data_IF_612391773430
#
_entry.id   IF_612391773430
#
_cell.length_a   1.000
_cell.length_b   1.000
_cell.length_c   1.000
_cell.angle_alpha   90.00
_cell.angle_beta   90.00
_cell.angle_gamma   90.00
#
_symmetry.space_group_name_H-M   'P 1'
#
loop_
_entity.id
_entity.type
_entity.pdbx_description
1 polymer ?
#
# COMPACT_ATOMS: atom_id res chain seq x y z
N UNK A 1 -21.83 31.71 -12.94
CA UNK A 1 -21.30 32.28 -14.69
C UNK A 1 -20.04 32.25 -14.70
N UNK A 2 -19.06 31.25 -14.44
CA UNK A 2 -18.06 30.85 -14.51
C UNK A 2 -17.57 29.46 -14.80
N UNK A 3 -18.33 28.90 -15.68
CA UNK A 3 -17.96 27.56 -16.43
C UNK A 3 -16.95 27.60 -17.60
N UNK A 4 -16.07 27.33 -18.15
CA UNK A 4 -14.95 26.58 -19.52
C UNK A 4 -13.87 27.87 -19.20
N UNK A 5 -13.05 26.33 -18.46
CA UNK A 5 -11.81 26.54 -18.72
C UNK A 5 -11.00 25.07 -18.27
N UNK A 6 -11.49 23.64 -18.88
CA UNK A 6 -10.54 22.42 -17.88
C UNK A 6 -10.26 21.84 -19.30
N UNK A 7 -10.53 21.66 -20.38
CA UNK A 7 -10.53 21.30 -21.67
C UNK A 7 -8.99 20.35 -21.77
N UNK A 8 -7.94 20.29 -21.34
CA UNK A 8 -6.69 19.85 -21.54
C UNK A 8 -6.05 18.94 -20.84
N UNK A 9 -6.71 18.70 -20.03
CA UNK A 9 -5.95 18.23 -18.82
C UNK A 9 -6.48 15.98 -18.77
N UNK A 10 -7.09 16.38 -19.63
CA UNK A 10 -8.18 14.76 -18.88
C UNK A 10 -7.72 13.38 -19.80
N UNK A 11 -6.87 13.04 -20.92
CA UNK A 11 -6.76 12.21 -21.51
C UNK A 11 -5.41 11.41 -20.86
N UNK A 12 -4.30 11.87 -20.17
CA UNK A 12 -3.55 11.64 -19.54
C UNK A 12 -3.74 11.21 -17.74
N UNK A 13 -4.72 11.56 -17.29
CA UNK A 13 -5.32 10.93 -16.03
C UNK A 13 -5.93 9.82 -16.28
N UNK A 14 -6.54 9.67 -17.41
CA UNK A 14 -7.46 7.97 -17.87
C UNK A 14 -6.40 7.33 -17.62
N UNK A 15 -4.60 7.58 -18.30
CA UNK A 15 -4.27 6.50 -18.59
C UNK A 15 -3.17 5.74 -17.33
N UNK A 16 -3.06 6.85 -16.51
CA UNK A 16 -2.70 6.47 -15.00
C UNK A 16 -3.69 5.33 -14.53
N UNK A 17 -5.01 5.90 -14.46
CA UNK A 17 -6.15 4.72 -13.98
C UNK A 17 -6.14 3.38 -14.72
N UNK A 18 -5.42 3.24 -16.10
CA UNK A 18 -5.36 1.74 -16.86
C UNK A 18 -3.90 1.15 -16.96
N UNK A 19 -2.99 1.78 -16.27
CA UNK A 19 -1.66 1.16 -16.38
C UNK A 19 -1.09 0.79 -14.62
N UNK A 20 -2.16 0.81 -13.57
CA UNK A 20 -2.22 0.98 -12.32
C UNK A 20 -2.08 -1.13 -12.21
N UNK A 21 -2.88 -1.39 -12.54
CA UNK A 21 -3.18 -2.88 -12.06
C UNK A 21 -3.19 -3.92 -13.48
N UNK A 22 -2.69 -5.40 -13.12
CA UNK A 22 -2.82 -6.82 -13.24
C UNK A 22 -1.93 -7.76 -12.62
N UNK A 23 -2.59 -8.89 -11.71
CA UNK A 23 -1.99 -10.05 -11.78
C UNK A 23 -2.84 -10.78 -11.27
N UNK A 24 -2.83 -12.28 -11.67
CA UNK A 24 -3.04 -13.42 -11.56
C UNK A 24 -2.40 -14.52 -11.20
N UNK A 25 -2.17 -15.50 -10.15
CA UNK A 25 -1.51 -16.75 -9.86
C UNK A 25 -1.07 -17.34 -10.77
N UNK A 26 0.25 -17.90 -10.82
CA UNK A 26 0.60 -19.04 -11.81
C UNK A 26 1.04 -20.11 -10.99
N UNK A 27 0.64 -21.08 -11.89
CA UNK A 27 0.61 -22.53 -11.71
C UNK A 27 1.54 -22.96 -12.63
N UNK A 28 2.64 -24.02 -12.18
CA UNK A 28 3.69 -24.36 -12.19
C UNK A 28 4.69 -25.03 -13.32
N UNK A 29 5.46 -25.27 -13.80
CA UNK A 29 5.96 -24.96 -15.03
C UNK A 29 6.11 -26.77 -15.88
N UNK A 30 6.62 -26.47 -16.69
CA UNK A 30 7.50 -27.58 -17.69
C UNK A 30 8.82 -26.86 -17.91
N UNK A 31 9.69 -27.33 -17.41
CA UNK A 31 11.24 -27.44 -18.22
C UNK A 31 11.51 -26.34 -19.44
N UNK A 32 12.87 -25.38 -18.76
CA UNK A 32 13.75 -24.88 -19.71
C UNK A 32 13.76 -24.44 -20.87
N UNK A 33 13.14 -22.88 -20.45
CA UNK A 33 13.71 -21.64 -21.26
C UNK A 33 14.30 -20.80 -20.80
N UNK A 34 14.85 -19.69 -21.54
CA UNK A 34 15.05 -18.85 -20.33
C UNK A 34 14.41 -17.57 -20.15
N UNK A 35 14.02 -16.70 -19.37
CA UNK A 35 13.37 -15.57 -18.60
C UNK A 35 12.77 -15.01 -19.23
N UNK A 36 11.54 -15.12 -19.79
CA UNK A 36 10.77 -14.38 -20.87
C UNK A 36 9.91 -13.01 -19.44
N UNK A 37 10.34 -12.10 -19.94
CA UNK A 37 9.66 -10.68 -18.73
C UNK A 37 8.26 -11.06 -18.95
N UNK A 38 7.34 -11.47 -17.72
CA UNK A 38 6.40 -12.05 -17.52
C UNK A 38 4.70 -10.49 -17.59
N UNK A 39 5.77 -9.70 -17.92
CA UNK A 39 4.58 -8.40 -17.68
C UNK A 39 4.94 -7.24 -19.24
N UNK A 40 5.40 -7.41 -20.09
CA UNK A 40 5.10 -6.96 -21.31
C UNK A 40 3.97 -7.39 -21.95
N UNK A 41 3.21 -6.31 -22.31
CA UNK A 41 1.84 -6.48 -22.88
C UNK A 41 1.96 -5.71 -24.48
N UNK A 42 1.95 -6.49 -25.43
CA UNK A 42 1.98 -5.74 -26.83
C UNK A 42 0.27 -6.01 -27.64
N UNK A 43 -0.58 -5.35 -27.73
CA UNK A 43 -1.78 -4.76 -27.70
C UNK A 43 -1.69 -4.54 -29.40
N UNK A 44 -2.53 -4.83 -30.38
CA UNK A 44 -2.78 -4.62 -31.47
C UNK A 44 -4.34 -4.35 -32.11
N UNK A 45 -4.12 -3.36 -32.54
CA UNK A 45 -5.28 -2.76 -32.78
C UNK A 45 -5.38 -2.28 -34.34
N UNK A 46 -6.38 -3.13 -34.72
CA UNK A 46 -6.63 -2.40 -36.69
C UNK A 46 -7.15 -1.74 -37.04
N UNK A 47 -6.80 -0.54 -37.84
CA UNK A 47 -7.75 0.64 -38.31
C UNK A 47 -8.94 0.25 -39.26
N UNK A 48 -10.36 1.01 -39.02
CA UNK A 48 -10.60 0.79 -39.66
C UNK A 48 -11.16 1.75 -40.87
N UNK A 49 -10.55 2.28 -41.87
CA UNK A 49 -10.60 3.25 -42.86
C UNK A 49 -9.13 4.27 -42.35
N UNK A 50 -8.59 3.78 -41.68
CA UNK A 50 -7.22 4.23 -41.41
C UNK A 50 -7.50 5.29 -39.87
N UNK A 51 -8.63 4.94 -39.36
CA UNK A 51 -9.17 5.06 -38.34
C UNK A 51 -9.30 4.17 -37.32
N UNK A 52 -8.15 4.54 -36.32
CA UNK A 52 -8.65 3.64 -34.23
C UNK A 52 -9.44 4.49 -33.69
N UNK A 53 -10.70 4.22 -33.28
CA UNK A 53 -11.64 4.64 -32.11
C UNK A 53 -11.01 4.51 -30.74
N UNK A 54 -10.98 6.00 -30.65
CA UNK A 54 -10.82 5.80 -28.52
C UNK A 54 -11.08 4.71 -28.07
N UNK A 55 -12.63 4.60 -28.19
CA UNK A 55 -13.20 3.56 -27.50
C UNK A 55 -12.36 1.76 -27.78
N UNK A 56 -12.19 1.58 -28.85
CA UNK A 56 -11.40 0.65 -28.97
C UNK A 56 -10.05 0.60 -28.46
N UNK A 57 -9.20 1.78 -28.24
CA UNK A 57 -7.78 1.59 -28.07
C UNK A 57 -8.18 1.00 -26.18
N UNK A 58 -9.19 1.82 -25.64
CA UNK A 58 -8.87 1.58 -24.37
C UNK A 58 -9.85 0.63 -24.11
N UNK A 59 -10.60 -0.20 -24.85
CA UNK A 59 -11.09 -1.68 -24.72
C UNK A 59 -10.15 -2.80 -24.98
N UNK A 60 -9.19 -2.37 -25.82
CA UNK A 60 -8.05 -3.05 -25.88
C UNK A 60 -7.01 -3.39 -24.84
N UNK A 61 -7.11 -2.33 -24.16
CA UNK A 61 -6.28 -1.74 -23.06
C UNK A 61 -6.77 -2.85 -21.78
N UNK A 62 -8.07 -2.47 -21.56
CA UNK A 62 -8.87 -3.43 -20.58
C UNK A 62 -9.38 -4.70 -20.97
N UNK A 63 -8.79 -4.92 -22.10
CA UNK A 63 -8.99 -6.65 -22.06
C UNK A 63 -7.57 -7.31 -21.80
N UNK A 64 -6.80 -6.45 -22.14
CA UNK A 64 -5.64 -6.86 -21.74
C UNK A 64 -5.04 -6.57 -20.31
N UNK A 65 -5.48 -6.21 -19.58
CA UNK A 65 -5.32 -6.00 -18.13
C UNK A 65 -6.76 -6.63 -17.07
N UNK A 66 -7.21 -7.31 -17.97
CA UNK A 66 -8.59 -8.04 -17.61
C UNK A 66 -9.34 -7.01 -16.78
N UNK A 67 -9.86 -5.92 -17.64
CA UNK A 67 -11.00 -4.99 -16.97
C UNK A 67 -11.93 -5.53 -17.85
N UNK A 68 -13.44 -5.03 -16.96
CA UNK A 68 -14.59 -5.69 -17.35
C UNK A 68 -15.24 -4.44 -18.90
N UNK A 69 -15.36 -4.76 -20.01
CA UNK A 69 -15.33 -4.28 -21.06
C UNK A 69 -16.74 -3.49 -21.16
N UNK A 70 -17.82 -3.97 -20.68
CA UNK A 70 -18.82 -3.74 -20.38
C UNK A 70 -19.08 -1.81 -20.02
N UNK A 71 -17.92 -1.42 -18.99
CA UNK A 71 -18.02 -0.18 -18.22
C UNK A 71 -17.90 0.84 -19.05
N UNK A 72 -16.78 0.23 -20.30
CA UNK A 72 -16.59 1.29 -21.58
C UNK A 72 -17.67 1.74 -23.16
N UNK A 73 -18.56 1.44 -22.52
CA UNK A 73 -19.90 1.37 -24.12
C UNK A 73 -19.96 2.72 -24.28
N UNK A 74 -19.56 4.17 -23.56
CA UNK A 74 -19.45 5.24 -24.13
C UNK A 74 -18.24 6.29 -23.67
N UNK A 75 -17.41 5.81 -24.60
CA UNK A 75 -15.97 6.75 -24.08
C UNK A 75 -16.06 7.67 -25.30
N UNK A 76 -15.35 8.85 -24.92
CA UNK A 76 -15.55 9.86 -25.37
C UNK A 76 -15.17 10.02 -27.41
N UNK A 77 -16.31 10.71 -27.70
CA UNK A 77 -16.52 10.48 -29.32
C UNK A 77 -15.53 11.05 -30.13
N UNK A 78 -14.45 10.37 -30.95
CA UNK A 78 -12.92 10.48 -31.62
C UNK A 78 -12.00 9.53 -31.64
N UNK A 79 -11.73 9.70 -33.19
CA UNK A 79 -11.08 8.71 -33.50
C UNK A 79 -9.56 9.34 -34.02
N UNK A 80 -8.23 8.36 -33.73
CA UNK A 80 -7.16 8.67 -34.18
C UNK A 80 -7.00 7.91 -35.73
N UNK A 81 -6.55 9.28 -36.76
CA UNK A 81 -6.42 8.45 -38.01
C UNK A 81 -4.92 8.38 -38.00
N UNK A 82 -4.53 7.10 -38.19
CA UNK A 82 -3.02 6.34 -38.30
C UNK A 82 -2.11 6.93 -39.77
N UNK A 83 -3.17 7.33 -40.89
CA UNK A 83 -2.21 8.09 -41.88
C UNK A 83 -2.31 9.63 -41.86
N UNK A 84 -2.54 10.63 -40.86
CA UNK A 84 -2.57 12.15 -40.53
C UNK A 84 -0.98 12.04 -40.28
N UNK A 85 -0.35 12.68 -40.72
CA UNK A 85 1.04 12.92 -40.07
C UNK A 85 1.01 13.89 -38.86
N UNK A 86 0.38 14.38 -38.63
CA UNK A 86 -0.02 15.21 -37.37
C UNK A 86 -0.38 14.18 -36.60
N UNK A 87 -0.61 12.71 -36.96
CA UNK A 87 -0.78 11.60 -35.68
C UNK A 87 0.87 11.05 -34.92
N UNK A 88 1.56 11.12 -36.30
CA UNK A 88 2.83 10.59 -35.58
C UNK A 88 3.49 11.60 -34.85
N UNK A 89 3.47 12.67 -35.21
CA UNK A 89 4.00 13.77 -33.85
C UNK A 89 3.32 13.58 -32.87
N UNK A 90 1.97 13.63 -32.60
CA UNK A 90 1.57 13.20 -31.94
C UNK A 90 1.82 12.05 -30.78
N UNK A 91 1.94 11.07 -31.34
CA UNK A 91 2.43 9.55 -30.62
C UNK A 91 4.04 9.43 -30.72
N UNK A 92 4.99 10.31 -31.69
CA UNK A 92 6.60 10.54 -31.11
C UNK A 92 6.48 11.68 -29.46
N UNK A 93 5.70 12.33 -29.51
CA UNK A 93 5.55 13.15 -28.06
C UNK A 93 4.68 13.02 -27.57
N UNK A 94 3.78 11.21 -27.07
CA UNK A 94 3.62 10.44 -26.09
C UNK A 94 4.48 9.63 -26.14
N UNK A 95 5.33 8.65 -26.89
CA UNK A 95 6.67 7.75 -26.41
C UNK A 95 7.43 8.79 -25.79
N UNK A 96 8.05 9.76 -25.57
CA UNK A 96 9.06 10.75 -25.23
C UNK A 96 8.51 10.63 -23.70
N UNK A 97 7.41 10.80 -23.50
CA UNK A 97 6.43 10.64 -22.00
C UNK A 97 6.33 9.44 -21.45
N UNK A 98 6.43 8.06 -22.16
CA UNK A 98 5.85 7.40 -21.89
C UNK A 98 7.63 6.35 -21.19
N UNK A 99 7.70 5.29 -20.14
CA UNK A 99 8.78 5.00 -19.96
C UNK A 99 9.68 4.26 -21.13
N UNK A 100 10.58 3.88 -21.56
CA UNK A 100 11.64 3.47 -22.63
C UNK A 100 11.36 2.15 -22.76
N UNK A 101 10.29 1.47 -22.05
CA UNK A 101 10.17 -0.01 -22.12
C UNK A 101 8.06 0.04 -22.39
N UNK A 102 7.98 1.10 -22.56
CA UNK A 102 6.37 1.35 -23.24
C UNK A 102 6.78 2.21 -24.60
N UNK A 103 5.62 1.75 -25.48
CA UNK A 103 5.46 2.64 -26.88
C UNK A 103 4.33 2.44 -27.37
N UNK A 104 4.03 3.27 -28.48
CA UNK A 104 2.66 3.45 -29.10
C UNK A 104 3.47 3.56 -30.16
N UNK A 105 3.23 2.79 -31.40
CA UNK A 105 3.81 2.66 -33.00
C UNK A 105 2.68 2.42 -33.64
N UNK A 106 2.77 2.98 -35.23
CA UNK A 106 1.74 2.65 -36.33
C UNK A 106 2.40 1.57 -37.37
N UNK A 107 1.88 0.57 -36.95
CA UNK A 107 2.42 -0.40 -37.95
C UNK A 107 1.37 -0.44 -39.17
N UNK A 108 2.36 -0.59 -40.07
CA UNK A 108 1.47 -0.01 -41.61
C UNK A 108 1.84 -1.31 -42.56
N UNK A 109 1.68 -2.62 -42.22
CA UNK A 109 1.56 -4.04 -42.55
C UNK A 109 2.28 -3.80 -44.20
N UNK A 110 2.05 -4.68 -45.54
CA UNK A 110 2.03 -4.14 -46.70
C UNK A 110 1.36 -3.15 -47.45
N UNK A 111 1.70 -3.20 -48.38
CA UNK A 111 0.76 -1.93 -49.20
C UNK A 111 -0.22 -2.41 -49.53
N UNK A 112 -1.35 -2.14 -48.97
CA UNK A 112 -2.82 -2.13 -49.48
C UNK A 112 -3.38 -2.70 -47.99
N UNK A 113 -2.38 -3.40 -47.12
CA UNK A 113 -3.10 -3.25 -45.29
C UNK A 113 -3.57 -1.86 -44.57
N UNK A 114 -4.60 -2.37 -44.25
CA UNK A 114 -5.12 -1.46 -42.85
C UNK A 114 -4.01 -1.32 -41.95
N UNK A 115 -3.31 0.28 -41.31
CA UNK A 115 -2.63 0.30 -40.44
C UNK A 115 -3.22 -0.25 -39.21
N UNK A 116 -1.95 -0.71 -37.91
CA UNK A 116 -2.02 -0.61 -36.79
C UNK A 116 -1.75 -0.21 -36.08
N UNK A 117 -2.27 0.24 -34.77
CA UNK A 117 -1.75 0.97 -33.67
C UNK A 117 -1.41 -0.41 -32.50
N UNK A 118 -0.30 -0.13 -32.24
CA UNK A 118 0.63 -1.03 -31.68
C UNK A 118 0.78 -0.44 -30.24
N UNK A 119 0.58 -1.21 -29.24
CA UNK A 119 0.82 -0.73 -27.90
C UNK A 119 1.52 -1.59 -27.28
N UNK A 120 2.64 -1.29 -26.71
CA UNK A 120 3.40 -2.14 -25.83
C UNK A 120 3.45 -1.52 -24.57
N UNK A 121 3.11 -1.93 -23.13
CA UNK A 121 3.49 -1.86 -22.20
C UNK A 121 3.70 -2.55 -21.06
N UNK A 122 4.99 -2.42 -20.64
CA UNK A 122 5.53 -2.73 -19.69
C UNK A 122 5.07 -2.35 -17.82
N UNK A 123 4.16 -2.68 -17.37
CA UNK A 123 3.61 -2.62 -16.56
C UNK A 123 4.62 -2.15 -15.31
N UNK A 124 5.29 -2.60 -14.22
CA UNK A 124 6.32 -2.31 -13.73
C UNK A 124 7.09 -1.36 -13.92
N UNK A 125 7.28 -1.06 -15.36
CA UNK A 125 8.38 0.45 -15.67
C UNK A 125 7.35 1.40 -15.88
N UNK A 126 6.08 1.27 -16.15
CA UNK A 126 4.74 2.08 -15.89
C UNK A 126 4.53 2.88 -14.71
N UNK A 127 4.39 1.97 -13.22
CA UNK A 127 4.36 2.00 -12.11
C UNK A 127 5.58 2.71 -11.69
N UNK A 128 6.77 1.92 -11.16
CA UNK A 128 7.77 2.85 -11.51
C UNK A 128 7.71 4.60 -11.85
N UNK A 129 7.22 4.54 -12.87
CA UNK A 129 7.62 6.24 -13.59
C UNK A 129 6.30 6.74 -13.01
N UNK A 130 5.42 6.36 -12.63
CA UNK A 130 4.45 6.98 -11.54
C UNK A 130 5.07 7.40 -10.29
N UNK A 131 5.87 6.68 -9.41
CA UNK A 131 6.60 6.85 -8.54
C UNK A 131 7.32 7.42 -8.67
N UNK A 132 8.47 8.03 -10.01
CA UNK A 132 9.27 9.46 -10.19
C UNK A 132 8.51 10.51 -10.24
N UNK A 133 7.65 10.48 -10.72
CA UNK A 133 6.53 11.72 -11.14
C UNK A 133 5.85 12.16 -9.68
N UNK A 134 5.70 11.42 -8.73
CA UNK A 134 4.90 11.39 -7.42
C UNK A 134 6.06 12.08 -6.79
N UNK A 135 7.53 11.23 -6.72
CA UNK A 135 8.39 11.90 -5.91
C UNK A 135 9.01 12.78 -6.62
N UNK A 136 9.26 13.55 -7.98
CA UNK A 136 9.47 14.67 -8.36
C UNK A 136 8.39 15.70 -7.91
N UNK A 137 7.36 15.58 -8.01
CA UNK A 137 5.91 16.35 -7.17
C UNK A 137 6.21 16.48 -5.52
N UNK A 138 6.67 15.93 -5.03
CA UNK A 138 7.03 16.05 -2.98
C UNK A 138 8.69 16.61 -3.66
N UNK A 139 9.61 16.37 -3.96
CA UNK A 139 10.59 17.44 -3.90
C UNK A 139 10.47 18.82 -4.77
N UNK A 140 9.23 19.57 -5.13
CA UNK A 140 9.18 20.22 -5.45
C UNK A 140 8.29 21.33 -4.42
N UNK A 141 7.20 20.42 -3.71
CA UNK A 141 6.36 20.86 -2.92
C UNK A 141 7.42 21.31 -1.31
N UNK A 142 8.33 20.33 -1.33
CA UNK A 142 9.03 20.64 -0.11
C UNK A 142 8.87 20.19 1.34
N UNK A 143 9.59 19.11 1.46
CA UNK A 143 9.51 18.31 2.85
C UNK A 143 10.15 19.40 3.79
N UNK A 144 9.02 19.18 4.78
CA UNK A 144 9.28 20.05 5.87
C UNK A 144 10.51 18.97 6.95
N UNK A 145 11.69 19.21 6.77
CA UNK A 145 12.90 18.59 7.62
C UNK A 145 12.76 19.06 8.87
N UNK A 146 12.64 17.98 9.64
CA UNK A 146 12.12 17.95 11.08
C UNK A 146 11.16 17.59 11.07
N UNK A 147 10.34 17.34 10.48
CA UNK A 147 8.50 16.93 11.05
C UNK A 147 9.14 14.94 11.57
N UNK A 148 9.23 14.29 10.47
CA UNK A 148 9.75 13.12 10.40
C UNK A 148 10.92 12.90 11.11
N UNK A 149 11.32 11.24 11.56
CA UNK A 149 12.95 11.01 12.02
C UNK A 149 12.40 9.90 14.00
N UNK A 150 13.18 9.75 14.40
CA UNK A 150 13.17 9.34 15.57
C UNK A 150 13.32 10.54 16.63
N UNK A 151 11.97 10.00 17.55
CA UNK A 151 11.63 11.07 19.09
C UNK A 151 11.89 10.23 19.69
N UNK A 152 13.06 10.41 20.68
CA UNK A 152 12.99 10.00 22.42
C UNK A 152 12.91 10.76 22.88
N UNK A 153 11.94 10.05 24.14
CA UNK A 153 11.62 10.72 25.35
C UNK A 153 12.85 11.58 26.04
N UNK A 154 11.94 12.27 26.51
CA UNK A 154 12.98 13.36 27.83
C UNK A 154 13.50 12.68 29.03
N UNK A 155 14.85 12.46 28.68
CA UNK A 155 15.70 11.52 30.10
C UNK A 155 15.43 10.37 29.76
N UNK A 156 15.08 9.64 28.26
CA UNK A 156 15.42 8.06 28.11
C UNK A 156 16.63 7.04 28.29
N UNK A 157 17.90 8.69 28.64
CA UNK A 157 18.76 7.70 29.43
C UNK A 157 19.52 8.07 30.30
N UNK A 158 18.71 8.17 31.00
CA UNK A 158 18.55 7.80 33.04
C UNK A 158 17.81 6.22 33.07
N UNK A 159 17.25 5.84 31.87
CA UNK A 159 16.54 4.44 32.47
C UNK A 159 17.14 3.73 32.11
N UNK A 160 17.01 2.41 33.21
CA UNK A 160 18.09 0.96 33.29
C UNK A 160 18.56 0.47 31.50
N UNK A 161 19.03 0.55 30.92
CA UNK A 161 19.99 -0.23 29.99
C UNK A 161 19.57 -1.93 30.28
N UNK A 162 19.08 -2.52 31.71
CA UNK A 162 18.77 -3.76 31.66
C UNK A 162 17.87 -3.82 30.43
N UNK A 163 16.69 -3.09 30.32
CA UNK A 163 15.44 -3.27 29.15
C UNK A 163 15.94 -2.34 27.75
N UNK A 164 15.28 -3.10 26.83
CA UNK A 164 15.73 -2.69 25.39
C UNK A 164 14.40 -1.23 25.47
N UNK A 165 15.04 -0.23 24.74
CA UNK A 165 14.34 0.99 24.29
C UNK A 165 13.18 0.67 23.58
N UNK A 166 12.14 0.85 23.75
CA UNK A 166 11.06 0.84 22.76
C UNK A 166 10.38 2.18 22.29
N UNK A 167 11.09 1.41 20.88
CA UNK A 167 10.28 2.20 19.86
C UNK A 167 9.26 2.03 18.97
N UNK A 168 8.08 3.04 18.86
CA UNK A 168 6.70 2.78 18.43
C UNK A 168 6.95 3.11 17.30
N UNK A 169 6.13 2.53 16.31
CA UNK A 169 5.86 2.69 14.81
C UNK A 169 4.53 2.46 14.66
N UNK A 170 4.22 3.70 14.07
CA UNK A 170 2.77 3.76 13.47
C UNK A 170 2.48 3.11 12.21
N UNK A 171 1.31 3.12 12.10
CA UNK A 171 1.00 2.36 10.67
C UNK A 171 0.48 3.77 9.35
N UNK A 172 -0.30 3.34 8.42
CA UNK A 172 -0.93 4.11 7.14
C UNK A 172 -2.07 5.35 7.70
N UNK A 173 -1.79 6.04 7.08
CA UNK A 173 -2.79 7.49 7.44
C UNK A 173 -2.48 7.74 9.22
N UNK A 174 -1.70 7.70 9.70
CA UNK A 174 -1.46 7.86 11.35
C UNK A 174 -0.64 8.78 11.80
N UNK A 175 -0.06 8.90 12.82
CA UNK A 175 0.73 9.65 13.53
C UNK A 175 1.17 9.16 15.06
N UNK A 176 2.23 9.51 15.44
CA UNK A 176 3.12 9.16 16.85
C UNK A 176 1.23 9.54 18.06
N UNK A 177 0.70 10.37 17.61
CA UNK A 177 -0.53 11.18 18.25
C UNK A 177 -1.67 10.26 18.71
N UNK A 178 -2.05 9.41 17.11
CA UNK A 178 -3.00 8.13 17.42
C UNK A 178 -2.07 6.89 18.60
N UNK A 179 -0.88 7.07 18.93
CA UNK A 179 -1.11 5.71 19.55
C UNK A 179 -0.19 6.76 21.21
N UNK A 180 -0.71 7.92 21.51
CA UNK A 180 -0.20 8.43 22.68
C UNK A 180 -0.96 7.81 23.96
N UNK A 181 -2.14 7.05 23.96
CA UNK A 181 -2.72 6.37 25.07
C UNK A 181 -1.66 5.41 24.95
N UNK A 182 -0.71 4.44 24.40
CA UNK A 182 -0.11 3.67 24.45
C UNK A 182 1.37 4.09 24.93
N UNK A 183 1.79 4.73 24.44
CA UNK A 183 3.11 5.70 24.60
C UNK A 183 2.81 6.18 26.00
N UNK A 184 2.28 6.54 26.54
CA UNK A 184 2.00 6.82 28.02
C UNK A 184 2.12 5.15 29.03
N UNK A 185 1.42 4.76 28.87
CA UNK A 185 1.78 3.87 29.29
C UNK A 185 2.52 3.14 29.51
N UNK A 186 3.43 2.83 28.57
CA UNK A 186 4.96 2.62 28.26
C UNK A 186 5.64 3.67 29.74
N UNK A 187 5.58 5.12 29.11
CA UNK A 187 6.09 5.48 30.22
C UNK A 187 5.53 5.44 31.74
N UNK A 188 4.65 5.38 32.15
CA UNK A 188 4.15 4.79 33.62
C UNK A 188 4.39 3.81 33.66
N UNK A 189 4.75 2.43 33.34
CA UNK A 189 5.60 1.53 33.31
C UNK A 189 6.74 1.74 33.67
N UNK A 190 7.68 2.72 33.26
CA UNK A 190 8.95 3.11 33.50
C UNK A 190 9.79 2.72 32.18
N UNK A 191 9.56 2.67 31.17
CA UNK A 191 10.17 2.10 29.85
C UNK A 191 11.21 3.12 29.20
N UNK A 192 11.99 2.97 28.71
CA UNK A 192 12.77 3.94 28.43
C UNK A 192 11.88 3.83 26.48
N UNK A 193 11.30 4.94 25.98
CA UNK A 193 10.79 4.83 24.81
C UNK A 193 11.03 5.69 23.73
N UNK A 194 10.31 6.05 22.37
CA UNK A 194 10.17 6.90 21.96
C UNK A 194 9.53 6.64 20.81
N UNK A 195 9.69 7.57 19.79
CA UNK A 195 8.18 7.21 18.16
C UNK A 195 8.81 7.88 16.89
N UNK A 196 8.75 6.67 16.33
CA UNK A 196 9.31 6.90 14.37
C UNK A 196 7.90 7.82 14.16
N UNK A 197 8.43 8.50 13.80
CA UNK A 197 7.32 9.42 12.71
C UNK A 197 7.86 9.33 11.38
N UNK A 198 7.08 9.20 10.20
CA UNK A 198 7.56 8.74 8.83
C UNK A 198 6.13 9.66 7.94
N UNK A 199 6.14 9.68 6.87
CA UNK A 199 5.14 10.00 5.54
C UNK A 199 4.00 9.01 5.70
N UNK A 200 3.25 9.22 6.39
CA UNK A 200 2.06 8.04 6.57
C UNK A 200 1.59 7.29 5.29
N UNK A 201 1.42 7.91 4.19
CA UNK A 201 0.74 7.31 2.95
C UNK A 201 2.13 7.34 1.70
N UNK A 202 3.36 7.74 2.19
CA UNK A 202 4.35 7.75 0.90
C UNK A 202 4.85 5.96 0.52
N UNK A 203 5.65 5.84 0.22
CA UNK A 203 6.29 4.76 -0.75
C UNK A 203 7.10 3.86 0.82
N UNK A 204 6.59 2.53 1.01
CA UNK A 204 7.32 1.79 1.94
C UNK A 204 8.80 1.54 2.27
N UNK A 205 9.42 1.64 1.41
CA UNK A 205 10.49 1.54 0.91
C UNK A 205 11.34 3.04 1.00
N UNK A 206 10.45 4.03 0.72
CA UNK A 206 11.07 5.50 1.49
C UNK A 206 11.17 5.71 2.89
N UNK A 207 10.01 4.85 3.74
CA UNK A 207 9.83 5.01 4.73
C UNK A 207 10.95 4.32 5.59
N UNK A 208 10.99 2.88 5.30
CA UNK A 208 12.18 1.91 5.73
C UNK A 208 13.70 2.09 5.63
N UNK A 209 13.45 3.35 4.43
CA UNK A 209 15.34 3.82 4.29
C UNK A 209 15.00 4.97 5.51
N UNK A 210 14.70 5.58 5.86
CA UNK A 210 14.58 6.91 7.13
C UNK A 210 14.28 6.12 8.29
N UNK A 211 13.79 4.96 8.74
CA UNK A 211 14.09 4.10 9.78
C UNK A 211 15.24 3.59 9.82
N UNK A 212 16.00 2.87 8.97
CA UNK A 212 17.39 2.47 8.67
C UNK A 212 18.19 3.51 9.51
N UNK A 213 18.35 4.54 8.51
CA UNK A 213 19.21 5.74 8.66
C UNK A 213 19.14 6.24 10.45
N UNK A 214 18.23 6.51 10.67
CA UNK A 214 17.97 6.78 12.15
C UNK A 214 18.24 5.77 13.33
N UNK A 215 17.91 4.66 12.63
CA UNK A 215 18.43 3.86 14.19
C UNK A 215 19.86 3.51 13.61
N UNK A 216 20.46 3.56 12.72
CA UNK A 216 21.64 3.04 12.49
C UNK A 216 22.64 4.82 13.19
N UNK A 217 22.04 5.62 13.00
CA UNK A 217 22.64 6.44 13.42
C UNK A 217 22.38 6.70 15.36
N UNK A 218 21.27 5.78 15.71
CA UNK A 218 20.75 6.20 17.46
C UNK A 218 22.12 4.83 18.20
N UNK A 219 22.33 3.88 16.94
CA UNK A 219 23.01 2.53 17.29
C UNK A 219 24.77 3.18 17.40
N UNK A 220 24.62 4.09 16.56
CA UNK A 220 26.23 4.55 16.17
C UNK A 220 26.94 5.25 17.68
N UNK A 221 25.62 6.09 18.48
CA UNK A 221 26.16 6.78 19.19
C UNK A 221 26.05 5.99 20.90
N UNK A 222 25.01 4.65 20.25
CA UNK A 222 24.97 3.78 21.55
C UNK A 222 25.02 2.30 21.36
N UNK A 223 25.82 1.85 21.06
CA UNK A 223 26.15 0.78 20.23
C UNK A 223 26.06 -0.42 21.23
N UNK A 224 25.59 -0.56 22.48
CA UNK A 224 25.23 -1.29 23.47
C UNK A 224 23.80 -1.70 23.58
N UNK A 225 23.31 -0.76 23.23
CA UNK A 225 21.42 -0.70 23.85
C UNK A 225 20.72 -1.25 22.60
N UNK A 226 19.72 -1.88 23.18
CA UNK A 226 18.81 -2.95 22.60
C UNK A 226 17.62 -2.40 22.02
N UNK A 227 17.13 -2.42 20.98
CA UNK A 227 15.67 -1.63 20.93
C UNK A 227 15.05 -2.70 20.66
N UNK A 228 13.39 -2.42 21.33
CA UNK A 228 12.46 -3.14 21.10
C UNK A 228 11.28 -2.63 20.20
N UNK A 229 10.95 -3.10 19.35
CA UNK A 229 10.03 -2.40 18.18
C UNK A 229 8.55 -2.86 18.39
N UNK A 230 7.49 -1.85 18.92
CA UNK A 230 6.36 -1.84 18.61
C UNK A 230 5.55 -1.49 17.63
N UNK A 231 5.20 -2.18 16.78
CA UNK A 231 4.40 -1.40 15.27
C UNK A 231 3.12 -1.71 14.90
N UNK A 232 2.31 -0.88 14.31
CA UNK A 232 0.94 -1.20 14.69
C UNK A 232 0.76 -1.02 13.02
N UNK A 233 0.28 -1.81 12.68
CA UNK A 233 -0.65 -2.03 11.04
C UNK A 233 0.63 -1.76 10.32
N UNK A 234 0.39 -1.14 9.04
CA UNK A 234 1.80 -0.93 8.00
C UNK A 234 3.13 -0.48 8.74
N UNK A 235 3.33 -0.24 9.76
CA UNK A 235 4.78 -0.24 10.99
C UNK A 235 5.67 -1.38 10.77
N UNK A 236 4.65 -2.27 10.97
CA UNK A 236 4.88 -3.89 11.26
C UNK A 236 5.97 -4.19 9.64
N UNK A 237 5.87 -3.67 8.56
CA UNK A 237 6.16 -4.05 7.14
C UNK A 237 7.09 -2.99 7.00
N UNK A 238 6.94 -1.62 7.28
CA UNK A 238 8.03 -0.85 7.56
C UNK A 238 9.30 -0.96 8.13
N UNK A 239 9.48 -1.75 9.53
CA UNK A 239 9.96 -2.38 10.11
C UNK A 239 10.79 -3.46 9.97
N UNK A 240 9.91 -4.76 9.53
CA UNK A 240 10.86 -5.40 8.70
C UNK A 240 11.23 -5.41 7.39
N UNK A 241 11.04 -4.54 6.48
CA UNK A 241 11.83 -4.35 5.27
C UNK A 241 13.07 -3.40 5.94
N UNK A 242 13.76 -2.95 7.07
CA UNK A 242 14.80 -2.69 7.78
C UNK A 242 15.57 -3.96 8.26
N UNK A 243 14.98 -4.68 9.08
CA UNK A 243 15.88 -5.49 9.62
C UNK A 243 15.73 -7.04 8.86
N UNK A 244 14.98 -7.06 8.10
CA UNK A 244 15.10 -8.69 6.99
C UNK A 244 15.64 -8.06 5.51
N UNK A 245 16.66 -6.73 5.63
CA UNK A 245 17.29 -6.27 4.93
C UNK A 245 18.70 -6.36 5.28
N UNK A 246 19.87 -7.09 5.26
CA UNK A 246 21.00 -6.80 5.68
C UNK A 246 21.82 -6.04 5.28
N UNK A 247 21.46 -5.02 4.61
CA UNK A 247 21.88 -3.43 3.94
C UNK A 247 21.62 -2.66 4.44
N UNK A 248 20.33 -2.69 5.49
CA UNK A 248 19.62 -1.84 6.06
C UNK A 248 19.95 -1.74 7.53
N UNK A 249 19.53 -3.33 7.97
CA UNK A 249 19.73 -4.05 9.40
C UNK A 249 20.80 -3.06 10.29
N UNK A 250 20.48 -2.13 10.87
CA UNK A 250 21.39 -1.76 12.10
C UNK A 250 22.02 -2.59 13.38
N UNK A 251 21.44 -3.73 13.60
CA UNK A 251 22.36 -4.97 14.54
C UNK A 251 22.14 -4.68 15.65
N UNK A 252 21.09 -3.93 16.48
CA UNK A 252 20.72 -3.61 17.31
C UNK A 252 19.17 -3.73 18.09
N UNK A 253 18.05 -3.80 16.68
CA UNK A 253 17.06 -4.15 17.26
C UNK A 253 17.01 -6.00 17.42
N UNK A 254 16.27 -6.25 18.52
CA UNK A 254 16.14 -7.46 18.93
C UNK A 254 14.89 -8.39 19.24
N UNK A 255 13.99 -7.18 19.24
CA UNK A 255 12.52 -7.34 19.18
C UNK A 255 11.55 -6.91 18.69
N UNK A 256 10.66 -7.28 17.57
CA UNK A 256 9.38 -6.80 16.87
C UNK A 256 8.36 -7.50 17.44
N UNK A 257 7.04 -6.51 18.27
CA UNK A 257 6.37 -7.03 18.01
C UNK A 257 5.49 -6.28 17.02
N UNK A 258 4.72 -7.01 16.43
CA UNK A 258 3.70 -6.24 15.15
C UNK A 258 2.27 -6.67 15.55
N UNK A 259 1.32 -5.28 15.59
CA UNK A 259 0.50 -5.25 16.12
C UNK A 259 -0.89 -5.07 15.23
N UNK A 260 -1.67 -6.16 14.07
CA UNK A 260 -2.97 -5.46 13.18
C UNK A 260 -1.64 -5.61 11.98
N UNK A 261 -0.76 -6.29 11.84
CA UNK A 261 0.05 -5.84 10.70
C UNK A 261 -0.44 -6.70 9.37
N UNK A 262 -0.52 -5.99 8.77
CA UNK A 262 -1.06 -6.23 6.95
C UNK A 262 0.33 -7.06 6.31
N UNK A 263 0.61 -8.66 6.63
CA UNK A 263 1.63 -8.99 6.49
C UNK A 263 1.81 -9.50 4.90
N UNK A 264 0.44 -9.84 4.39
CA UNK A 264 0.54 -10.08 2.63
C UNK A 264 -0.77 -8.77 2.55
N UNK A 265 -0.54 -7.92 2.85
CA UNK A 265 -1.54 -6.78 2.08
C UNK A 265 -2.62 -7.01 3.20
N UNK A 266 -3.50 -6.07 2.53
CA UNK A 266 -5.17 -5.74 2.76
C UNK A 266 -6.20 -5.56 1.34
N UNK A 267 -7.53 -6.12 1.39
CA UNK A 267 -8.18 -6.01 0.47
C UNK A 267 -8.82 -4.38 0.62
N UNK A 268 -8.87 -3.72 1.91
CA UNK A 268 -9.27 -3.09 2.17
C UNK A 268 -8.50 -1.93 1.21
N UNK A 269 -7.21 -1.40 0.96
CA UNK A 269 -6.71 -1.00 0.32
C UNK A 269 -6.76 -0.98 -1.11
N UNK A 270 -7.97 -1.97 -1.80
CA UNK A 270 -8.34 -1.55 -3.16
C UNK A 270 -9.49 -0.70 -3.31
N UNK A 271 -10.33 -0.45 -1.84
CA UNK A 271 -11.06 0.56 -1.75
C UNK A 271 -10.94 1.74 -1.08
N UNK A 272 -10.76 2.62 -2.07
CA UNK A 272 -10.92 4.32 -1.64
C UNK A 272 -11.54 4.94 -0.39
N UNK A 273 -12.59 4.68 -0.54
CA UNK A 273 -13.26 4.77 0.11
C UNK A 273 -13.70 4.04 1.61
N UNK A 274 -12.90 2.42 1.82
CA UNK A 274 -12.29 1.96 2.65
C UNK A 274 -11.06 2.35 3.35
N UNK A 275 -10.45 3.03 2.87
CA UNK A 275 -9.48 4.01 3.69
C UNK A 275 -9.83 5.17 4.31
N UNK A 276 -10.77 6.27 3.90
CA UNK A 276 -11.38 7.00 4.28
C UNK A 276 -12.53 6.37 5.37
N UNK A 277 -12.85 5.33 5.29
CA UNK A 277 -14.00 5.01 6.41
C UNK A 277 -12.96 4.14 8.13
N UNK A 278 -11.74 4.55 7.74
CA UNK A 278 -10.76 4.26 8.67
C UNK A 278 -10.59 5.08 9.34
N UNK A 279 -10.38 6.36 8.27
CA UNK A 279 -10.11 8.09 8.96
C UNK A 279 -11.15 8.33 9.53
N UNK A 280 -12.33 8.09 9.26
CA UNK A 280 -13.52 9.16 9.59
C UNK A 280 -14.63 8.45 11.07
N UNK A 281 -13.83 7.37 11.76
CA UNK A 281 -14.50 6.81 12.99
C UNK A 281 -13.93 7.73 14.06
N UNK A 282 -13.32 8.66 13.69
CA UNK A 282 -12.35 9.60 15.19
C UNK A 282 -12.70 11.48 14.69
N UNK A 283 -13.54 11.89 14.06
CA UNK A 283 -13.67 12.74 13.58
C UNK A 283 -15.05 13.38 13.25
N UNK A 284 -15.40 13.62 13.73
CA UNK A 284 -17.40 14.58 13.72
C UNK A 284 -17.14 15.66 12.84
N UNK A 285 -16.13 15.76 12.07
CA UNK A 285 -15.98 17.13 10.75
C UNK A 285 -16.33 16.91 9.40
N UNK A 286 -17.92 16.93 8.94
CA UNK A 286 -18.30 17.48 7.24
C UNK A 286 -17.05 17.04 6.55
N UNK A 287 -17.16 16.06 5.53
CA UNK A 287 -16.67 15.73 4.47
C UNK A 287 -17.25 16.94 3.18
N UNK A 288 -16.23 17.73 2.67
CA UNK A 288 -15.99 18.42 1.47
C UNK A 288 -15.00 18.09 1.10
N UNK A 289 -15.20 16.84 -0.12
CA UNK A 289 -14.93 15.93 -1.01
C UNK A 289 -13.88 16.67 -1.79
N UNK A 290 -13.37 18.19 -1.32
CA UNK A 290 -12.22 18.88 -1.90
C UNK A 290 -10.95 19.18 -1.09
N UNK A 291 -10.58 18.37 0.17
CA UNK A 291 -9.89 18.57 0.91
C UNK A 291 -8.59 17.41 0.55
N UNK A 292 -8.68 16.77 -0.03
CA UNK A 292 -7.86 15.31 -0.56
C UNK A 292 -7.14 16.14 -1.09
N UNK A 293 -7.12 16.95 -1.66
CA UNK A 293 -6.09 17.96 -2.72
C UNK A 293 -5.05 18.63 -2.08
N UNK A 294 -5.60 19.03 -0.73
CA UNK A 294 -4.86 19.93 0.19
C UNK A 294 -4.52 19.44 1.33
N UNK A 295 -4.38 18.29 1.59
CA UNK A 295 -3.85 17.58 2.61
C UNK A 295 -2.98 16.30 2.01
N UNK A 296 -2.80 15.59 0.78
CA UNK A 296 -2.17 15.01 -0.13
C UNK A 296 -0.81 15.94 -0.27
N UNK A 297 -0.81 17.11 -0.33
CA UNK A 297 0.40 18.24 -0.38
C UNK A 297 1.69 17.88 0.80
N UNK A 298 1.54 17.35 2.05
CA UNK A 298 2.32 17.40 2.83
C UNK A 298 2.91 16.06 3.31
N UNK A 299 1.73 15.09 3.06
CA UNK A 299 2.05 13.53 3.85
C UNK A 299 2.13 12.81 3.02
N UNK A 300 2.14 13.04 1.56
CA UNK A 300 2.42 11.57 0.80
C UNK A 300 1.10 11.73 -0.20
N UNK A 301 1.84 11.35 -1.71
CA UNK A 301 0.30 11.03 -2.67
C UNK A 301 -0.46 9.69 -2.67
N UNK A 302 -0.50 9.04 -1.49
CA UNK A 302 -1.15 7.51 -0.70
C UNK A 302 -0.75 6.72 -2.18
N UNK A 303 0.89 6.43 -1.90
CA UNK A 303 1.60 5.24 -2.58
C UNK A 303 1.75 4.39 -2.00
N UNK A 304 1.26 4.47 -0.49
CA UNK A 304 1.54 3.19 0.46
C UNK A 304 0.50 2.12 0.16
N UNK A 305 -0.87 2.87 -0.27
CA UNK A 305 -1.69 1.80 -0.71
C UNK A 305 -1.63 0.72 -1.68
N UNK A 306 -0.68 0.92 -2.73
CA UNK A 306 -0.23 0.48 -3.60
C UNK A 306 0.69 -0.85 -3.06
N UNK A 307 1.46 -0.40 -2.26
CA UNK A 307 2.04 -1.38 -1.46
C UNK A 307 1.62 -1.93 -0.49
N UNK A 308 0.84 -1.89 0.50
CA UNK A 308 -0.49 -3.01 0.76
C UNK A 308 -1.60 -3.47 0.19
N UNK A 309 -1.54 -3.45 -0.96
CA UNK A 309 -2.27 -4.87 -2.23
C UNK A 309 -1.67 -5.73 -2.05
N UNK A 310 -2.48 -7.01 -1.66
CA UNK A 310 -2.30 -7.93 -1.92
C UNK A 310 -1.27 -8.62 -2.54
N UNK A 311 -0.64 -9.18 -3.06
CA UNK A 311 0.77 -9.49 -3.75
C UNK A 311 1.06 -8.11 -4.66
N UNK A 312 1.45 -7.19 -4.02
CA UNK A 312 1.88 -5.74 -4.47
C UNK A 312 3.88 -6.43 -4.74
N UNK A 313 4.46 -6.17 -5.60
CA UNK A 313 5.77 -6.56 -5.73
C UNK A 313 6.89 -6.24 -4.62
N UNK A 314 5.92 -4.83 -3.52
CA UNK A 314 7.06 -4.54 -2.30
C UNK A 314 6.42 -5.80 -1.46
N UNK A 315 5.36 -6.08 -0.98
CA UNK A 315 5.07 -7.76 -0.25
C UNK A 315 5.95 -8.69 -0.87
N UNK A 316 5.75 -9.22 -1.76
CA UNK A 316 6.54 -10.54 -2.78
C UNK A 316 7.99 -10.12 -2.44
N UNK A 317 8.65 -8.99 -2.31
CA UNK A 317 10.36 -8.83 -2.38
C UNK A 317 10.38 -8.78 -0.82
N UNK A 318 9.33 -8.00 -0.03
CA UNK A 318 9.25 -8.47 1.48
C UNK A 318 9.81 -9.83 2.21
N UNK A 319 8.46 -10.99 1.71
CA UNK A 319 8.27 -11.93 2.64
C UNK A 319 9.20 -13.16 1.73
N UNK A 320 9.64 -12.44 0.58
CA UNK A 320 10.51 -13.45 0.16
C UNK A 320 11.83 -13.45 1.05
N UNK A 321 11.88 -12.99 2.08
CA UNK A 321 13.49 -12.54 2.70
C UNK A 321 13.43 -13.67 3.37
N UNK A 322 14.36 -13.87 4.27
CA UNK A 322 14.35 -14.70 5.64
C UNK A 322 14.38 -13.49 6.44
N UNK A 323 13.50 -14.04 7.40
CA UNK A 323 13.84 -13.72 9.04
C UNK A 323 14.78 -13.44 9.31
N UNK A 324 15.01 -12.10 10.35
CA UNK A 324 16.27 -12.13 11.15
C UNK A 324 16.47 -12.38 12.19
N UNK A 325 16.98 -13.51 12.32
CA UNK A 325 17.43 -14.76 13.91
C UNK A 325 18.08 -13.77 14.44
N UNK A 326 18.08 -13.03 15.06
CA UNK A 326 18.81 -11.69 15.77
C UNK A 326 17.45 -11.31 16.25
N UNK A 327 16.48 -11.52 15.65
CA UNK A 327 15.27 -10.74 16.19
C UNK A 327 14.04 -11.61 16.72
N UNK A 328 13.42 -11.22 17.76
CA UNK A 328 12.48 -12.00 17.89
C UNK A 328 11.02 -11.30 17.63
N UNK A 329 10.21 -12.18 16.84
CA UNK A 329 9.29 -11.76 16.08
C UNK A 329 8.22 -12.04 17.07
N UNK A 330 7.00 -10.98 17.14
CA UNK A 330 5.60 -11.37 17.54
C UNK A 330 4.76 -10.71 17.10
N UNK A 331 3.50 -11.78 16.67
CA UNK A 331 2.49 -11.40 15.89
C UNK A 331 1.13 -11.06 17.06
N UNK A 332 0.39 -9.62 17.13
CA UNK A 332 -0.86 -10.29 17.73
C UNK A 332 -1.70 -9.47 16.79
N UNK A 333 -2.80 -10.57 16.68
CA UNK A 333 -3.95 -10.31 15.29
C UNK A 333 -5.00 -10.50 15.70
N UNK A 334 -6.32 -8.98 15.33
CA UNK A 334 -7.32 -8.91 15.80
C UNK A 334 -8.42 -9.83 15.21
N UNK A 335 -9.06 -10.16 15.50
CA UNK A 335 -10.34 -11.02 15.59
C UNK A 335 -11.71 -10.38 15.45
N UNK A 336 -11.97 -9.11 15.59
CA UNK A 336 -13.60 -8.44 15.73
C UNK A 336 -13.23 -7.38 14.43
N UNK A 337 -13.86 -8.21 13.12
CA UNK A 337 -14.70 -7.82 11.81
C UNK A 337 -15.79 -7.10 12.29
N UNK A 338 -16.45 -5.85 11.59
CA UNK A 338 -17.35 -5.52 11.74
C UNK A 338 -18.95 -5.88 11.21
N UNK A 339 -18.67 -6.97 10.49
CA UNK A 339 -19.66 -7.69 10.33
C UNK A 339 -19.71 -9.08 10.71
N UNK A 340 -20.73 -10.04 10.54
CA UNK A 340 -21.25 -11.50 10.67
C UNK A 340 -21.16 -12.19 9.16
N UNK A 341 -20.59 -13.34 8.94
CA UNK A 341 -20.80 -13.82 7.55
C UNK A 341 -22.19 -13.77 7.51
N UNK A 342 -23.09 -13.98 7.83
CA UNK A 342 -24.27 -13.23 6.92
C UNK A 342 -24.78 -11.86 6.43
N UNK A 343 -23.96 -11.07 7.39
CA UNK A 343 -23.90 -9.85 7.11
C UNK A 343 -23.14 -9.21 5.89
N UNK A 344 -21.76 -10.37 5.57
CA UNK A 344 -20.78 -10.39 4.73
C UNK A 344 -21.77 -10.91 3.29
N UNK A 345 -22.54 -11.57 3.43
CA UNK A 345 -23.27 -12.31 2.19
C UNK A 345 -23.79 -11.03 1.93
N UNK A 346 -24.73 -10.15 2.31
CA UNK A 346 -25.60 -9.15 2.72
C UNK A 346 -24.45 -8.25 1.91
N UNK A 347 -23.40 -7.48 1.93
CA UNK A 347 -22.98 -6.35 1.90
C UNK A 347 -22.46 -6.86 0.24
N UNK A 348 -22.03 -8.01 0.27
CA UNK A 348 -21.48 -8.89 -1.30
C UNK A 348 -22.76 -8.37 -1.97
N UNK A 349 -23.98 -8.58 -1.60
CA UNK A 349 -25.35 -8.78 -2.16
C UNK A 349 -25.54 -7.04 -3.22
N UNK A 350 -25.37 -6.24 -1.91
CA UNK A 350 -25.73 -4.84 -1.90
C UNK A 350 -24.60 -4.31 -3.19
N UNK A 351 -23.08 -4.26 -2.98
CA UNK A 351 -22.26 -4.08 -3.74
C UNK A 351 -22.27 -4.33 -5.00
N UNK A 352 -22.49 -5.72 -5.65
CA UNK A 352 -22.85 -6.39 -6.84
C UNK A 352 -24.08 -5.52 -7.41
N UNK A 353 -25.06 -4.99 -6.57
CA UNK A 353 -26.32 -4.42 -7.18
C UNK A 353 -26.13 -2.93 -7.46
N UNK A 354 -24.98 -2.13 -6.62
CA UNK A 354 -24.53 -1.20 -6.41
C UNK A 354 -23.28 -1.26 -8.01
N UNK A 355 -22.27 -1.93 -8.31
CA UNK A 355 -21.96 -2.19 -9.47
C UNK A 355 -22.34 -1.99 -10.80
N UNK A 356 -24.08 -3.28 -10.90
CA UNK A 356 -24.96 -3.10 -11.64
C UNK A 356 -25.29 -1.94 -12.11
N UNK A 357 -25.26 -0.65 -11.11
CA UNK A 357 -26.15 -0.08 -11.36
C UNK A 357 -24.94 1.56 -11.68
N UNK A 358 -24.06 1.17 -11.83
CA UNK A 358 -23.13 2.22 -12.10
C UNK A 358 -22.10 1.57 -12.89
N UNK A 359 -22.54 2.30 -14.02
CA UNK A 359 -21.26 2.33 -14.95
C UNK A 359 -19.94 2.51 -14.96
N UNK A 360 -19.52 3.27 -13.84
CA UNK A 360 -17.65 3.81 -13.58
C UNK A 360 -17.36 2.70 -12.58
N UNK A 361 -18.30 1.82 -11.81
CA UNK A 361 -18.18 0.71 -10.79
C UNK A 361 -17.66 -0.58 -11.69
N UNK A 362 -18.78 -0.57 -12.86
CA UNK A 362 -18.47 -1.65 -13.83
C UNK A 362 -17.10 -1.86 -14.68
N UNK A 363 -16.12 -0.88 -14.37
CA UNK A 363 -15.08 -0.81 -15.32
C UNK A 363 -13.99 -1.41 -14.37
N UNK A 364 -14.23 -1.49 -12.84
CA UNK A 364 -13.43 -2.04 -12.04
C UNK A 364 -14.05 -3.39 -11.28
N UNK A 365 -15.21 -3.44 -12.00
CA UNK A 365 -16.04 -4.96 -11.78
C UNK A 365 -14.55 -6.40 -11.13
N UNK A 366 -14.58 -6.50 -12.32
CA UNK A 366 -13.84 -7.85 -11.76
C UNK A 366 -12.47 -7.91 -10.52
N UNK A 367 -12.50 -6.58 -10.00
CA UNK A 367 -11.28 -6.11 -8.82
C UNK A 367 -12.53 -5.87 -7.57
N UNK A 368 -13.13 -5.47 -8.03
CA UNK A 368 -14.54 -5.40 -7.14
C UNK A 368 -14.72 -7.47 -6.62
N UNK A 369 -15.32 -7.52 -7.33
CA UNK A 369 -15.57 -8.86 -7.12
C UNK A 369 -14.01 -9.98 -6.70
N UNK A 370 -13.29 -10.11 -7.21
CA UNK A 370 -12.14 -11.01 -6.50
C UNK A 370 -11.88 -10.04 -4.58
N UNK A 371 -11.91 -8.84 -4.76
CA UNK A 371 -12.12 -8.30 -3.13
C UNK A 371 -13.48 -8.68 -2.48
N UNK A 372 -14.55 -8.78 -3.43
CA UNK A 372 -15.90 -9.26 -2.45
C UNK A 372 -15.89 -10.86 -2.06
N UNK A 373 -14.73 -11.51 -2.87
CA UNK A 373 -14.57 -13.03 -2.97
C UNK A 373 -14.23 -13.15 -0.99
N UNK A 374 -13.35 -12.21 -1.59
CA UNK A 374 -12.31 -12.57 0.51
C UNK A 374 -12.45 -11.47 1.01
N UNK A 375 -13.42 -11.18 1.70
CA UNK A 375 -14.00 -10.20 2.67
C UNK A 375 -13.56 -10.34 3.86
N UNK A 376 -12.71 -11.54 4.42
CA UNK A 376 -12.29 -11.85 5.69
C UNK A 376 -11.97 -11.17 6.71
N UNK A 377 -11.50 -9.72 6.46
CA UNK A 377 -10.79 -8.61 6.99
C UNK A 377 -12.23 -8.22 7.97
N UNK A 378 -13.59 -7.97 7.38
CA UNK A 378 -14.84 -7.62 8.05
C UNK A 378 -15.48 -8.49 8.87
N UNK A 379 -14.77 -9.93 8.44
CA UNK A 379 -15.80 -10.59 9.17
C UNK A 379 -15.34 -10.79 10.64
N UNK A 380 -16.50 -11.33 11.48
CA UNK A 380 -15.69 -11.58 13.00
C UNK A 380 -15.38 -12.66 12.90
N UNK A 381 -14.30 -12.98 14.16
CA UNK A 381 -13.61 -14.31 14.37
C UNK A 381 -12.43 -14.52 13.16
N UNK A 382 -12.41 -13.70 11.34
CA UNK A 382 -11.64 -13.68 10.49
C UNK A 382 -10.64 -12.60 10.06
N UNK A 383 -11.16 -11.23 10.91
CA UNK A 383 -10.34 -10.02 10.76
C UNK A 383 -10.57 -9.31 11.84
N UNK A 384 -9.74 -7.84 11.59
CA UNK A 384 -9.77 -7.10 12.50
C UNK A 384 -10.77 -5.92 12.25
N UNK A 385 -11.11 -6.16 10.88
CA UNK A 385 -11.98 -4.40 10.14
C UNK A 385 -11.36 -3.96 9.17
N UNK A 386 -10.00 -4.19 9.39
CA UNK A 386 -9.04 -3.90 7.97
C UNK A 386 -7.63 -5.08 7.78
N UNK A 387 -7.22 -6.03 8.33
CA UNK A 387 -6.73 -6.92 8.06
C UNK A 387 -7.05 -8.67 8.43
N UNK A 388 -7.28 -9.15 7.27
CA UNK A 388 -7.59 -10.74 7.50
C UNK A 388 -6.50 -11.33 8.84
N UNK A 389 -7.29 -12.22 9.87
CA UNK A 389 -6.29 -13.08 10.09
C UNK A 389 -5.17 -13.86 9.34
N UNK A 390 -5.68 -14.10 8.09
CA UNK A 390 -5.03 -15.07 7.29
C UNK A 390 -3.58 -14.46 7.00
N UNK A 391 -4.16 -12.99 6.42
CA UNK A 391 -3.20 -11.58 6.17
C UNK A 391 -2.10 -11.33 6.95
N UNK A 392 -2.84 -11.06 7.92
CA UNK A 392 -1.75 -10.82 9.43
C UNK A 392 -0.63 -11.41 9.72
N UNK A 393 -0.97 -13.33 9.64
CA UNK A 393 0.08 -14.47 9.57
C UNK A 393 1.59 -14.12 8.82
N UNK A 394 2.33 -14.50 9.55
CA UNK A 394 3.84 -14.44 8.94
C UNK A 394 4.54 -16.02 9.19
N UNK A 395 4.87 -16.50 8.19
CA UNK A 395 5.29 -17.29 7.93
C UNK A 395 6.96 -17.38 9.41
N UNK A 396 7.21 -18.78 9.87
CA UNK A 396 8.50 -18.66 10.96
C UNK A 396 8.40 -17.75 12.21
N UNK A 397 7.11 -17.09 12.20
CA UNK A 397 6.79 -16.54 13.58
C UNK A 397 5.84 -17.61 14.30
N UNK A 398 5.92 -18.39 15.78
CA UNK A 398 5.46 -19.09 16.18
C UNK A 398 4.91 -18.12 17.36
N UNK A 399 4.99 -17.43 17.78
CA UNK A 399 4.96 -16.44 19.31
C UNK A 399 3.55 -15.37 17.94
N UNK A 400 2.08 -16.22 17.91
CA UNK A 400 1.15 -15.78 17.52
C UNK A 400 0.04 -15.69 17.97
N UNK A 401 -0.27 -14.76 18.49
CA UNK A 401 -1.60 -14.68 19.23
C UNK A 401 -2.73 -14.11 18.71
N UNK A 402 -4.05 -14.24 18.50
CA UNK A 402 -5.54 -14.27 18.27
C UNK A 402 -6.02 -13.59 19.21
N UNK A 403 -6.37 -11.87 19.12
CA UNK A 403 -6.93 -11.60 20.25
C UNK A 403 -8.42 -11.32 20.24
N UNK A 404 -9.52 -10.83 20.51
CA UNK A 404 -10.80 -10.20 20.31
C UNK A 404 -10.35 -8.66 20.31
N UNK A 405 -10.11 -8.05 19.53
CA UNK A 405 -9.77 -6.49 19.21
C UNK A 405 -9.94 -5.74 17.62
N UNK A 406 -10.68 -4.74 17.43
CA UNK A 406 -10.85 -4.42 16.03
C UNK A 406 -9.36 -3.63 15.83
N UNK A 407 -9.20 -3.09 14.41
CA UNK A 407 -7.87 -2.78 13.88
C UNK A 407 -7.28 -1.33 14.59
N UNK A 408 -8.20 -0.58 15.06
CA UNK A 408 -7.72 0.80 15.63
C UNK A 408 -7.35 0.58 17.23
N UNK A 409 -7.46 -0.47 17.72
CA UNK A 409 -7.62 -1.06 19.40
C UNK A 409 -6.71 -0.20 20.06
N UNK A 410 -5.65 0.20 19.44
CA UNK A 410 -3.92 0.35 20.01
C UNK A 410 -4.33 1.88 20.14
N UNK A 411 -5.16 2.81 19.02
CA UNK A 411 -5.19 4.21 19.18
C UNK A 411 -6.50 4.62 19.89
N UNK A 412 -6.54 3.32 20.80
CA UNK A 412 -7.94 3.97 21.80
C UNK A 412 -7.18 4.50 23.18
N UNK A 413 -8.27 4.91 23.91
CA UNK A 413 -7.66 5.72 25.47
C UNK A 413 -7.46 4.43 26.42
N UNK A 414 -6.58 4.90 27.32
CA UNK A 414 -6.66 3.92 28.41
C UNK A 414 -7.99 3.14 28.84
N UNK A 415 -8.32 2.39 29.37
CA UNK A 415 -9.59 1.97 30.31
C UNK A 415 -11.05 1.65 28.94
N UNK A 416 -10.47 1.52 27.56
CA UNK A 416 -11.07 0.61 26.67
C UNK A 416 -10.72 -0.88 26.74
N UNK A 417 -11.29 -1.40 26.94
CA UNK A 417 -11.28 -2.83 26.95
C UNK A 417 -10.33 -3.43 26.03
N UNK A 418 -10.50 -3.25 24.67
CA UNK A 418 -9.49 -3.63 23.69
C UNK A 418 -8.70 -3.17 23.82
N UNK A 419 -7.70 -2.09 24.07
CA UNK A 419 -6.72 -1.31 24.24
C UNK A 419 -6.01 -1.83 25.46
N UNK A 420 -6.81 -1.89 26.72
CA UNK A 420 -6.03 -2.44 27.73
C UNK A 420 -5.72 -3.93 27.60
N UNK A 421 -6.31 -4.93 27.35
CA UNK A 421 -5.99 -6.22 26.45
C UNK A 421 -5.13 -6.61 25.79
N UNK A 422 -4.74 -5.33 24.69
CA UNK A 422 -3.88 -5.51 23.63
C UNK A 422 -2.42 -4.99 24.13
N UNK A 423 -3.20 -4.01 24.92
CA UNK A 423 -1.37 -3.43 25.34
C UNK A 423 -1.10 -4.06 26.61
N UNK A 424 -1.60 -5.13 27.52
CA UNK A 424 -1.37 -6.35 28.26
C UNK A 424 -0.66 -7.41 27.62
N UNK A 425 -1.00 -7.33 26.30
CA UNK A 425 -0.29 -8.63 25.76
C UNK A 425 0.63 -7.91 24.93
N UNK A 426 1.04 -7.00 24.88
CA UNK A 426 2.16 -6.66 24.17
C UNK A 426 3.25 -6.10 25.21
N UNK A 427 3.39 -5.41 27.03
CA UNK A 427 3.97 -5.68 28.10
C UNK A 427 4.16 -6.80 28.29
N UNK A 428 3.96 -7.67 28.70
CA UNK A 428 4.29 -9.18 28.36
C UNK A 428 5.06 -9.70 27.76
N UNK A 429 4.94 -9.37 26.19
CA UNK A 429 6.17 -9.44 25.47
C UNK A 429 6.95 -8.86 25.64
N UNK A 430 7.07 -7.43 25.96
CA UNK A 430 8.67 -6.50 26.23
C UNK A 430 9.38 -7.50 27.35
N UNK A 431 8.10 -7.70 28.79
CA UNK A 431 8.75 -8.51 29.93
C UNK A 431 9.64 -9.57 29.31
N UNK A 432 9.08 -10.58 28.13
CA UNK A 432 9.36 -11.95 28.44
C UNK A 432 10.86 -12.12 28.20
N UNK A 433 11.37 -10.77 27.23
CA UNK A 433 13.06 -10.67 26.92
C UNK A 433 13.79 -10.12 28.25
N UNK A 434 13.35 -10.17 29.15
CA UNK A 434 14.31 -9.89 30.46
C UNK A 434 14.55 -11.05 30.91
N UNK A 435 13.76 -12.38 30.94
CA UNK A 435 13.98 -13.42 31.55
C UNK A 435 14.28 -14.66 30.96
N UNK A 436 14.55 -14.69 29.67
CA UNK A 436 15.20 -15.25 29.00
C UNK A 436 16.90 -15.22 28.95
N UNK A 437 17.35 -13.54 28.89
CA UNK A 437 18.59 -13.62 29.21
C UNK A 437 19.34 -13.77 30.43
N UNK A 438 18.71 -14.24 31.54
CA UNK A 438 18.88 -14.08 33.28
C UNK A 438 19.33 -15.43 33.18
N UNK A 439 19.04 -16.50 32.40
CA UNK A 439 19.10 -17.83 32.69
C UNK A 439 20.29 -18.29 31.41
#
# INVERSE_FOLDING_TARGET
MILKQSRLLHPLCCLSALLLVGQAAADDPPQSVEPVRTNIYEIRITAVEGCVAWSTVVQAVAETGRFDVSGFENLPDGSINLNDSRTLLGLLALNLALPEECSVQIDRGEDGDEPQLVITLDKDAALARLRDIQRQIRERIGEDAGKYGLFLDEGWENVSDERPLVVIVHGYNSSHRFLSGFHEVLQSESWSCGVFEYPNDGPLDESAALLALELAEFRRDNPDRRIAVVAHSMGGLVTRAVIENPELDPGNVRQLIMVATPNHGSQLAYFPAGLDWLEHREQEESAEAGSLLLRSTTDGLNEAALDLWPDSAFLHSLNDRERNSDVRYSLLIGTRGPLSEAGADELRTEIRAAIDESRLLQIVRPRIEDALEDLDEFIEEEGDGAVAVKRARLEGVDDTELLPFEHLALTRSPGDPDFDRLTEAILKRLEMNLDEEVR
#
